data_IF_461811875957
#
_entry.id   IF_461811875957
#
_cell.length_a   1.000
_cell.length_b   1.000
_cell.length_c   1.000
_cell.angle_alpha   90.00
_cell.angle_beta   90.00
_cell.angle_gamma   90.00
#
_symmetry.space_group_name_H-M   'P 1'
#
loop_
_entity.id
_entity.type
_entity.pdbx_description
1 polymer ?
#
# COMPACT_ATOMS: atom_id res chain seq x y z
N UNK A 1 43.99 -50.13 -5.89
CA UNK A 1 42.23 -49.33 -5.16
C UNK A 1 42.62 -48.43 -4.18
N UNK A 2 41.72 -47.25 -4.43
CA UNK A 2 41.62 -46.29 -3.48
C UNK A 2 42.89 -45.20 -2.83
N UNK A 3 42.30 -44.16 -2.91
CA UNK A 3 41.56 -42.91 -2.78
C UNK A 3 41.75 -41.81 -3.36
N UNK A 4 41.58 -40.99 -4.33
CA UNK A 4 41.67 -38.94 -4.41
C UNK A 4 41.59 -38.48 -3.11
N UNK A 5 41.87 -37.18 -3.39
CA UNK A 5 41.96 -36.32 -2.07
C UNK A 5 40.70 -35.47 -1.91
N UNK A 6 40.12 -35.47 -0.15
CA UNK A 6 39.70 -34.24 -0.20
C UNK A 6 40.00 -33.07 -0.36
N UNK A 7 38.91 -32.25 -1.91
CA UNK A 7 38.92 -31.31 -2.49
C UNK A 7 38.08 -30.42 -1.21
N UNK A 8 38.41 -29.74 -0.43
CA UNK A 8 37.66 -28.35 0.34
C UNK A 8 37.38 -27.68 -0.83
N UNK A 9 35.79 -27.78 -1.11
CA UNK A 9 35.14 -26.65 -1.79
C UNK A 9 34.47 -25.37 -0.88
N UNK A 10 35.18 -24.95 -0.14
CA UNK A 10 35.19 -23.66 0.36
C UNK A 10 33.64 -22.97 -0.57
N UNK A 11 32.79 -23.34 -0.13
CA UNK A 11 31.30 -22.68 -0.59
C UNK A 11 31.50 -21.02 0.50
N UNK A 12 32.14 -20.52 -0.41
CA UNK A 12 31.88 -18.78 -0.12
C UNK A 12 30.26 -18.48 -0.53
N UNK A 13 29.24 -18.87 0.36
CA UNK A 13 28.03 -18.05 0.56
C UNK A 13 27.79 -16.49 0.37
N UNK A 14 28.27 -15.97 -1.00
CA UNK A 14 27.53 -14.65 -0.72
C UNK A 14 26.16 -14.07 -0.67
N UNK A 15 26.03 -13.88 0.40
CA UNK A 15 24.65 -13.30 0.97
C UNK A 15 24.92 -12.11 0.50
N UNK A 16 24.10 -11.53 -0.60
CA UNK A 16 24.23 -10.83 -0.79
C UNK A 16 22.66 -10.41 -0.45
N UNK A 17 22.32 -10.10 0.69
CA UNK A 17 20.92 -9.27 0.89
C UNK A 17 20.88 -7.52 0.46
N UNK A 18 20.47 -7.72 -1.10
CA UNK A 18 19.50 -6.59 -1.27
C UNK A 18 18.30 -6.91 -0.94
N UNK A 19 18.12 -5.44 0.22
CA UNK A 19 16.77 -5.47 0.22
C UNK A 19 15.87 -4.77 -1.34
N UNK A 20 15.38 -5.70 -2.01
CA UNK A 20 14.87 -5.84 -3.08
C UNK A 20 13.37 -5.26 -2.60
N UNK A 21 13.19 -3.56 -3.31
CA UNK A 21 11.66 -3.18 -2.18
C UNK A 21 10.77 -4.43 -3.26
N UNK A 22 10.16 -4.99 -2.85
CA UNK A 22 9.36 -5.90 -3.38
C UNK A 22 7.90 -4.69 -3.87
N UNK A 23 6.98 -5.82 -5.11
CA UNK A 23 5.92 -5.23 -5.47
C UNK A 23 4.82 -5.07 -4.30
N UNK A 24 4.89 -5.94 -3.32
CA UNK A 24 3.87 -6.34 -2.36
C UNK A 24 3.90 -5.33 -1.04
N UNK A 25 5.30 -4.70 -0.81
CA UNK A 25 5.83 -3.69 -0.42
C UNK A 25 5.71 -2.38 -0.80
N UNK A 26 5.41 -2.53 -2.23
CA UNK A 26 4.74 -1.20 -2.89
C UNK A 26 3.23 -1.04 -2.78
N UNK A 27 2.63 -2.45 -2.95
CA UNK A 27 0.93 -2.60 -2.49
C UNK A 27 0.52 -2.51 -1.33
N UNK A 28 1.49 -2.58 -0.15
CA UNK A 28 1.20 -2.26 0.97
C UNK A 28 1.48 -0.60 1.35
N UNK A 29 2.57 -0.37 0.91
CA UNK A 29 2.24 1.08 1.27
C UNK A 29 1.28 1.92 0.34
N UNK A 30 0.78 1.69 -0.76
CA UNK A 30 -0.09 2.40 -1.71
C UNK A 30 -1.57 2.27 -0.59
N UNK A 31 -1.35 1.04 -0.10
CA UNK A 31 -3.32 0.35 0.80
C UNK A 31 -2.51 1.52 1.70
N UNK A 32 -1.86 1.62 2.61
CA UNK A 32 -1.89 2.06 3.81
C UNK A 32 -1.80 3.90 3.31
N UNK A 33 -1.53 4.75 2.30
CA UNK A 33 -1.77 6.06 1.98
C UNK A 33 -3.30 5.81 1.59
N UNK A 34 -3.60 5.23 0.71
CA UNK A 34 -5.21 5.06 0.53
C UNK A 34 -6.05 5.07 1.67
N UNK A 35 -5.62 4.64 2.74
CA UNK A 35 -6.39 4.32 3.95
C UNK A 35 -5.98 5.77 4.96
N UNK A 36 -5.18 6.17 4.95
CA UNK A 36 -4.51 7.91 4.89
C UNK A 36 -5.71 8.87 4.60
N UNK A 37 -5.80 8.83 3.06
CA UNK A 37 -6.61 9.66 2.95
C UNK A 37 -7.71 9.72 2.84
N UNK A 38 -8.64 8.47 2.85
CA UNK A 38 -10.04 8.27 3.63
C UNK A 38 -10.47 8.65 5.14
N UNK A 39 -9.30 7.96 5.99
CA UNK A 39 -9.44 9.44 7.03
C UNK A 39 -9.18 10.36 7.80
N UNK A 40 -8.49 11.41 6.74
CA UNK A 40 -8.31 12.79 6.62
C UNK A 40 -9.69 13.02 5.71
N UNK A 41 -10.17 12.68 4.66
CA UNK A 41 -11.34 13.03 4.33
C UNK A 41 -12.70 12.56 5.61
N UNK A 42 -13.09 11.63 6.20
CA UNK A 42 -13.74 11.39 7.09
C UNK A 42 -13.76 12.44 8.01
N UNK A 43 -12.25 12.83 8.82
CA UNK A 43 -12.66 13.50 9.67
C UNK A 43 -12.59 15.44 9.51
N UNK A 44 -12.19 15.52 8.11
CA UNK A 44 -12.65 16.81 7.18
C UNK A 44 -14.37 16.85 7.10
N UNK A 45 -14.88 15.98 7.11
CA UNK A 45 -16.15 16.04 6.79
C UNK A 45 -17.34 16.20 8.29
N UNK A 46 -16.65 15.68 9.63
CA UNK A 46 -16.78 15.48 10.98
C UNK A 46 -16.55 17.19 11.30
N UNK A 47 -15.19 17.57 11.03
CA UNK A 47 -15.43 19.17 11.24
C UNK A 47 -15.95 20.13 10.99
N UNK A 48 -16.22 20.08 9.29
CA UNK A 48 -17.59 20.39 8.35
C UNK A 48 -18.98 20.46 9.26
N UNK A 49 -19.24 19.36 9.60
CA UNK A 49 -20.34 19.05 10.15
C UNK A 49 -20.75 19.57 11.32
N UNK A 50 -19.87 19.82 12.50
CA UNK A 50 -19.46 20.67 13.55
C UNK A 50 -19.32 21.74 13.53
N UNK A 51 -18.81 22.37 12.84
CA UNK A 51 -18.68 23.62 12.36
C UNK A 51 -19.99 24.19 11.78
N UNK A 52 -21.21 23.32 11.06
CA UNK A 52 -22.64 23.55 10.69
C UNK A 52 -23.10 24.01 11.88
N UNK A 53 -22.70 23.24 12.84
CA UNK A 53 -23.85 22.75 13.82
C UNK A 53 -23.19 23.95 15.36
N UNK A 54 -22.63 25.05 14.84
CA UNK A 54 -22.17 25.98 15.08
C UNK A 54 -22.78 26.73 16.25
N UNK A 55 -23.80 26.71 16.76
CA UNK A 55 -25.12 27.42 17.76
C UNK A 55 -24.08 27.53 19.74
N UNK A 56 -23.43 26.64 19.58
CA UNK A 56 -22.75 26.66 20.96
C UNK A 56 -21.16 26.63 20.41
N UNK A 57 -20.22 26.16 19.84
CA UNK A 57 -19.29 26.68 19.37
C UNK A 57 -18.32 28.09 20.07
N UNK A 58 -17.44 28.37 21.23
CA UNK A 58 -16.78 29.34 20.97
C UNK A 58 -15.79 29.78 20.44
N UNK A 59 -15.57 30.90 20.00
CA UNK A 59 -14.60 30.80 19.27
C UNK A 59 -13.40 30.65 19.17
N UNK A 60 -12.86 30.10 20.24
CA UNK A 60 -11.48 28.94 20.58
C UNK A 60 -11.88 27.70 19.74
N UNK A 61 -12.95 27.78 20.23
CA UNK A 61 -13.20 25.89 19.46
C UNK A 61 -13.43 26.02 17.98
N UNK A 62 -13.34 27.18 17.36
CA UNK A 62 -13.68 27.04 16.07
C UNK A 62 -12.44 27.24 15.58
N UNK A 63 -11.61 28.50 16.02
CA UNK A 63 -10.11 28.18 15.99
C UNK A 63 -9.37 27.30 15.47
N UNK A 64 -9.21 26.37 16.74
CA UNK A 64 -8.92 24.84 16.73
C UNK A 64 -9.26 24.11 15.78
N UNK A 65 -10.55 24.12 15.45
CA UNK A 65 -11.01 23.51 13.90
C UNK A 65 -10.96 23.65 12.91
N UNK A 66 -10.27 25.02 12.50
CA UNK A 66 -9.48 25.52 11.66
C UNK A 66 -8.68 24.89 10.98
N UNK A 67 -7.65 25.16 12.12
CA UNK A 67 -6.17 24.91 12.33
C UNK A 67 -6.09 23.15 12.04
N UNK A 68 -7.01 22.49 12.64
CA UNK A 68 -7.02 21.10 12.31
C UNK A 68 -7.52 20.87 10.91
N UNK A 69 -8.08 21.45 10.19
CA UNK A 69 -8.78 21.26 9.22
C UNK A 69 -7.36 21.90 8.37
N UNK A 70 -6.39 22.73 8.75
CA UNK A 70 -5.33 23.00 7.79
C UNK A 70 -4.49 22.26 7.60
N UNK A 71 -4.04 21.49 9.15
CA UNK A 71 -2.93 20.47 9.09
C UNK A 71 -3.76 19.13 8.62
N UNK A 72 -4.97 18.89 8.13
CA UNK A 72 -5.39 17.66 7.35
C UNK A 72 -4.99 17.73 6.03
N UNK A 73 -5.44 19.38 5.77
CA UNK A 73 -4.56 19.79 4.41
C UNK A 73 -3.15 19.57 3.73
N UNK A 74 -2.74 19.35 4.77
CA UNK A 74 -1.01 19.13 4.70
C UNK A 74 -0.67 17.92 4.57
N UNK A 75 -1.34 17.43 5.28
CA UNK A 75 -1.04 15.61 5.46
C UNK A 75 -1.77 14.96 4.27
N UNK A 76 -2.77 15.54 3.48
CA UNK A 76 -3.64 14.89 2.39
C UNK A 76 -1.87 15.60 1.00
N UNK A 77 -1.32 16.65 1.28
CA UNK A 77 -0.70 17.20 0.11
C UNK A 77 0.46 16.27 0.06
N UNK A 78 1.09 15.91 1.45
CA UNK A 78 2.15 15.27 1.59
C UNK A 78 1.78 13.89 1.38
N UNK A 79 0.37 13.13 1.46
CA UNK A 79 0.11 12.20 1.26
C UNK A 79 0.51 11.66 -0.40
N UNK A 80 -0.13 12.52 -0.63
CA UNK A 80 -0.20 12.83 -2.68
C UNK A 80 1.49 12.83 -3.18
N UNK A 81 2.42 13.98 -2.50
CA UNK A 81 3.37 13.43 -2.65
C UNK A 81 4.44 12.50 -2.49
N UNK A 82 4.28 11.81 -1.65
CA UNK A 82 4.74 9.91 -1.26
C UNK A 82 4.26 9.48 -2.32
N UNK A 83 2.52 9.34 -2.86
CA UNK A 83 2.15 8.54 -3.62
C UNK A 83 3.04 8.72 -5.15
N UNK A 84 3.11 9.76 -5.41
CA UNK A 84 4.03 10.17 -6.82
C UNK A 84 5.26 9.67 -6.45
N UNK A 85 6.10 9.77 -5.70
CA UNK A 85 6.89 9.25 -5.68
C UNK A 85 7.49 7.87 -5.49
N UNK A 86 6.53 7.07 -5.03
CA UNK A 86 6.32 5.81 -5.49
C UNK A 86 6.26 5.65 -6.42
N UNK A 87 5.40 6.10 -7.00
CA UNK A 87 4.83 5.57 -8.33
C UNK A 87 6.08 5.59 -9.66
N UNK A 88 6.83 6.38 -8.94
CA UNK A 88 8.25 7.32 -10.41
C UNK A 88 9.56 6.29 -9.52
N UNK A 89 9.15 5.25 -9.08
CA UNK A 89 10.23 4.41 -8.05
C UNK A 89 10.12 2.86 -8.16
N UNK A 90 8.84 2.66 -8.45
CA UNK A 90 7.99 1.22 -8.94
C UNK A 90 8.63 0.51 -9.99
N UNK A 91 9.67 -0.71 -10.15
CA UNK A 91 9.57 -1.35 -11.29
C UNK A 91 8.65 -1.69 -11.91
N UNK A 92 8.34 -1.30 -13.36
CA UNK A 92 7.09 -1.44 -13.73
C UNK A 92 7.55 -2.80 -14.25
N UNK A 93 7.03 -3.89 -13.84
CA UNK A 93 7.98 -5.20 -13.50
C UNK A 93 6.07 -5.91 -14.57
N UNK A 94 6.35 -6.14 -15.92
CA UNK A 94 5.85 -7.10 -16.37
C UNK A 94 5.68 -8.69 -16.13
N UNK A 95 6.25 -9.13 -15.02
CA UNK A 95 6.52 -10.42 -14.44
C UNK A 95 5.01 -10.86 -13.74
N UNK A 96 4.73 -12.45 -13.88
CA UNK A 96 3.64 -12.40 -13.71
C UNK A 96 3.78 -12.48 -11.94
N UNK A 97 2.87 -12.03 -11.46
CA UNK A 97 2.35 -12.09 -9.83
C UNK A 97 2.66 -13.83 -9.65
N UNK A 98 3.91 -13.50 -8.67
CA UNK A 98 4.12 -14.28 -7.72
C UNK A 98 2.81 -15.04 -6.94
N UNK A 99 3.56 -16.56 -6.11
CA UNK A 99 2.31 -17.30 -5.70
C UNK A 99 1.96 -16.52 -4.32
N UNK A 100 2.80 -15.70 -3.64
CA UNK A 100 2.62 -15.16 -2.12
C UNK A 100 1.52 -13.60 -2.59
N UNK A 101 2.15 -13.00 -4.06
CA UNK A 101 0.91 -12.35 -4.17
C UNK A 101 -0.38 -12.51 -4.60
N UNK A 102 -0.61 -13.21 -5.15
CA UNK A 102 -1.87 -13.70 -5.62
C UNK A 102 -2.83 -14.54 -4.37
N UNK A 103 -2.03 -15.16 -3.21
CA UNK A 103 -2.87 -15.43 -1.98
C UNK A 103 -3.28 -14.19 -1.26
N UNK A 104 -2.13 -13.23 -1.00
CA UNK A 104 -2.66 -11.54 -0.64
C UNK A 104 -3.48 -11.01 -1.36
N UNK A 105 -3.59 -11.13 -2.56
CA UNK A 105 -4.64 -9.98 -3.48
C UNK A 105 -6.00 -10.65 -3.04
N UNK A 106 -6.22 -12.32 -3.30
CA UNK A 106 -7.60 -13.42 -2.54
C UNK A 106 -7.95 -12.80 -1.63
N UNK A 107 -7.12 -12.83 -0.54
CA UNK A 107 -7.55 -12.53 0.79
C UNK A 107 -8.00 -10.94 0.64
N UNK A 108 -7.24 -10.10 0.57
CA UNK A 108 -8.10 -8.79 0.17
C UNK A 108 -9.20 -8.43 -0.18
N UNK A 109 -9.30 -9.32 -1.61
CA UNK A 109 -10.31 -9.48 -2.51
C UNK A 109 -11.79 -9.89 -1.60
N UNK A 110 -11.62 -11.11 -0.87
CA UNK A 110 -12.32 -11.57 -0.32
C UNK A 110 -13.13 -10.93 1.13
N UNK A 111 -11.94 -10.05 1.53
CA UNK A 111 -12.19 -9.41 2.76
C UNK A 111 -13.53 -8.57 2.60
N UNK A 112 -13.98 -7.87 1.00
CA UNK A 112 -14.78 -7.17 0.50
C UNK A 112 -14.68 -5.77 0.46
N UNK A 113 -13.13 -5.29 1.14
CA UNK A 113 -12.73 -4.26 1.79
C UNK A 113 -12.29 -3.69 0.25
N UNK A 114 -11.55 -4.38 -0.85
CA UNK A 114 -10.96 -3.70 -1.70
C UNK A 114 -11.93 -4.75 -2.76
N UNK A 115 -11.83 -3.65 -4.00
CA UNK A 115 -12.80 -4.14 -5.26
C UNK A 115 -11.31 -4.64 -6.71
N UNK A 116 -11.52 -5.56 -7.57
CA UNK A 116 -10.07 -6.19 -8.28
C UNK A 116 -9.59 -4.23 -9.14
N UNK A 117 -10.66 -3.81 -9.41
CA UNK A 117 -9.52 -2.57 -9.43
C UNK A 117 -8.61 -1.96 -8.58
N UNK A 118 -9.58 -1.66 -7.45
CA UNK A 118 -8.17 -0.90 -6.94
C UNK A 118 -7.24 -1.77 -6.38
N UNK A 119 -6.76 -3.41 -6.14
CA UNK A 119 -6.27 -4.44 -6.17
C UNK A 119 -5.49 -3.71 -7.18
N UNK A 120 -5.80 -4.07 -8.86
CA UNK A 120 -4.74 -4.08 -9.54
C UNK A 120 -4.20 -2.34 -9.97
N UNK A 121 -4.48 -1.37 -9.36
CA UNK A 121 -3.55 -0.42 -9.12
C UNK A 121 -2.73 -0.10 -8.27
N UNK A 122 -3.17 -0.88 -6.90
CA UNK A 122 -1.78 -1.04 -5.84
C UNK A 122 -0.82 -2.20 -6.11
N UNK A 123 -1.29 -3.00 -7.14
CA UNK A 123 -0.16 -4.04 -7.72
C UNK A 123 0.37 -3.67 -8.62
N UNK A 124 -0.04 -2.44 -9.39
CA UNK A 124 0.57 -1.92 -10.56
C UNK A 124 0.62 -3.50 -11.56
N UNK A 125 -0.51 -3.74 -11.82
CA UNK A 125 -1.12 -5.10 -12.14
C UNK A 125 -2.39 -4.75 -13.52
N UNK A 126 -2.86 -5.71 -14.48
CA UNK A 126 -4.19 -5.44 -15.39
C UNK A 126 -5.35 -6.18 -14.17
N UNK A 127 -6.62 -5.88 -14.19
CA UNK A 127 -7.32 -6.34 -13.79
C UNK A 127 -7.54 -7.49 -13.76
N UNK A 128 -7.28 -7.88 -15.33
CA UNK A 128 -7.39 -9.30 -15.33
C UNK A 128 -6.76 -10.50 -14.80
N UNK A 129 -5.10 -9.79 -14.36
CA UNK A 129 -4.24 -10.58 -13.63
C UNK A 129 -4.85 -10.80 -11.84
N UNK A 130 -5.77 -9.80 -11.82
CA UNK A 130 -5.82 -9.71 -10.66
C UNK A 130 -7.29 -10.74 -10.56
N UNK A 131 -8.16 -10.48 -11.68
CA UNK A 131 -9.43 -11.44 -11.90
C UNK A 131 -8.70 -13.21 -12.01
N UNK A 132 -7.68 -13.80 -12.44
CA UNK A 132 -7.13 -14.79 -12.45
C UNK A 132 -6.52 -15.27 -11.13
N UNK A 133 -5.77 -14.20 -10.66
CA UNK A 133 -5.03 -14.45 -9.15
C UNK A 133 -6.29 -15.35 -7.87
N UNK A 134 -7.78 -14.04 -7.87
CA UNK A 134 -8.71 -14.87 -7.15
C UNK A 134 -9.48 -16.30 -7.42
N UNK A 135 -9.80 -16.37 -8.45
CA UNK A 135 -10.31 -17.81 -9.29
C UNK A 135 -9.19 -18.76 -8.83
N UNK A 136 -8.20 -18.80 -9.06
CA UNK A 136 -7.11 -19.92 -8.53
C UNK A 136 -7.67 -20.40 -7.20
N UNK A 137 -7.82 -19.59 -6.01
CA UNK A 137 -7.38 -19.61 -5.07
C UNK A 137 -9.35 -20.36 -4.62
N UNK A 138 -10.01 -19.96 -5.29
CA UNK A 138 -11.54 -20.62 -5.19
C UNK A 138 -11.51 -22.86 -5.55
N UNK A 139 -10.84 -22.93 -5.98
CA UNK A 139 -10.15 -24.35 -6.37
C UNK A 139 -9.25 -24.71 -5.21
#
# INVERSE_FOLDING_TARGET
MARSPYRTDNIQVEVKSEVQVTRSDTASVRRAIQDINRQIDNRRSNIDAVLRDARTLDTSSVTQLITERENLNQLHERSQELQNQLISNVPSSSASLSTQEKREIAGLYQSGLYTQKQLADQYGVTQSAISQSVRNNED
#
